data_IF_791839771347
#
_entry.id   IF_791839771347
#
_cell.length_a   1.000
_cell.length_b   1.000
_cell.length_c   1.000
_cell.angle_alpha   90.00
_cell.angle_beta   90.00
_cell.angle_gamma   90.00
#
_symmetry.space_group_name_H-M   'P 1'
#
loop_
_entity.id
_entity.type
_entity.pdbx_description
1 polymer ?
#
# COMPACT_ATOMS: atom_id res chain seq x y z
N UNK A 1 1.76 14.67 -3.83
CA UNK A 1 2.00 13.94 -2.48
C UNK A 1 2.64 12.66 -2.45
N UNK A 2 3.67 13.14 -2.31
CA UNK A 2 4.83 11.84 -2.11
C UNK A 2 4.63 10.85 -0.53
N UNK A 3 4.48 9.73 -0.69
CA UNK A 3 4.75 8.81 0.85
C UNK A 3 5.60 7.85 0.19
N UNK A 4 6.00 7.18 1.46
CA UNK A 4 7.47 6.07 1.95
C UNK A 4 6.18 5.24 2.61
N UNK A 5 6.43 4.03 2.06
CA UNK A 5 5.59 2.59 2.56
C UNK A 5 6.38 1.72 2.46
N UNK A 6 7.25 1.43 4.31
CA UNK A 6 7.40 0.09 4.71
C UNK A 6 6.67 -0.73 5.38
N UNK A 7 6.72 -2.01 4.77
CA UNK A 7 6.28 -3.13 5.05
C UNK A 7 6.61 -3.79 5.65
N UNK A 8 6.34 -5.06 6.82
CA UNK A 8 7.30 -6.47 6.62
C UNK A 8 6.43 -7.39 6.90
N UNK A 9 6.44 -8.22 6.34
CA UNK A 9 5.43 -9.57 6.13
C UNK A 9 5.92 -10.88 6.74
N UNK A 10 5.40 -11.09 6.94
CA UNK A 10 5.21 -12.76 7.26
C UNK A 10 4.93 -13.80 6.71
N UNK A 11 5.12 -15.33 6.85
CA UNK A 11 4.14 -16.05 6.35
C UNK A 11 3.26 -17.06 7.66
N UNK A 12 2.06 -16.64 7.42
CA UNK A 12 1.17 -17.28 8.56
C UNK A 12 1.51 -18.61 8.88
N UNK A 13 2.22 -18.97 7.93
CA UNK A 13 1.85 -21.11 8.24
C UNK A 13 3.16 -21.65 8.71
N UNK A 14 4.83 -20.17 8.84
CA UNK A 14 5.45 -20.92 9.44
C UNK A 14 5.86 -21.28 10.30
N UNK A 15 6.15 -22.40 10.91
CA UNK A 15 5.81 -23.15 11.83
C UNK A 15 7.17 -22.54 13.10
N UNK A 16 6.54 -22.69 14.07
CA UNK A 16 7.73 -22.28 15.50
C UNK A 16 8.59 -22.15 15.90
N UNK A 17 9.40 -21.74 15.46
CA UNK A 17 10.99 -21.84 15.68
C UNK A 17 11.99 -21.65 14.12
N UNK A 18 11.06 -21.47 13.16
CA UNK A 18 11.22 -21.41 11.70
C UNK A 18 11.06 -19.75 11.29
N UNK A 19 11.73 -18.91 10.46
CA UNK A 19 11.77 -17.53 10.02
C UNK A 19 11.80 -17.63 8.50
N UNK A 20 10.36 -16.51 8.29
CA UNK A 20 10.09 -16.31 7.07
C UNK A 20 9.40 -14.92 7.25
N UNK A 21 10.33 -14.02 6.80
CA UNK A 21 10.12 -12.54 6.72
C UNK A 21 10.91 -11.75 5.55
N UNK A 22 9.77 -10.87 5.13
CA UNK A 22 10.02 -10.23 4.11
C UNK A 22 9.54 -8.75 4.34
N UNK A 23 11.02 -8.05 3.66
CA UNK A 23 10.43 -6.19 4.47
C UNK A 23 10.85 -5.49 2.54
N UNK A 24 9.50 -4.72 2.35
CA UNK A 24 10.02 -4.09 1.00
C UNK A 24 9.17 -2.65 1.68
N UNK A 25 10.16 -1.83 0.35
CA UNK A 25 9.34 0.11 0.81
C UNK A 25 9.75 0.08 -0.65
N UNK A 26 8.27 0.66 -0.36
CA UNK A 26 7.56 1.24 -1.56
C UNK A 26 7.44 3.01 -1.51
N UNK A 27 7.59 3.20 -2.77
CA UNK A 27 7.41 5.02 -3.21
C UNK A 27 5.74 4.73 -3.56
N UNK A 28 4.94 5.46 -2.55
CA UNK A 28 3.39 6.00 -3.15
C UNK A 28 3.41 7.68 -3.61
N UNK A 29 3.15 7.63 -5.01
CA UNK A 29 2.88 8.84 -5.79
C UNK A 29 1.52 9.25 -5.85
N UNK A 30 1.05 10.02 -5.31
CA UNK A 30 -0.74 10.33 -5.30
C UNK A 30 -0.21 11.73 -6.02
N UNK A 31 -1.04 11.40 -7.59
CA UNK A 31 -1.37 13.04 -8.15
C UNK A 31 -2.91 13.41 -8.13
N UNK A 32 -2.96 14.53 -9.05
CA UNK A 32 -4.23 15.32 -8.65
C UNK A 32 -4.25 16.09 -10.17
N UNK A 33 -5.22 15.85 -10.58
CA UNK A 33 -5.74 16.51 -12.09
C UNK A 33 -6.96 17.41 -12.00
N UNK A 34 -7.10 18.28 -11.93
CA UNK A 34 -8.79 18.92 -11.79
C UNK A 34 -9.81 19.00 -12.64
N UNK A 35 -8.85 19.07 -13.87
CA UNK A 35 -9.63 18.60 -15.19
C UNK A 35 -10.24 17.20 -15.66
N UNK A 36 -10.18 16.15 -14.28
CA UNK A 36 -10.39 14.79 -14.49
C UNK A 36 -11.90 14.91 -13.98
N UNK A 37 -12.85 13.95 -14.21
CA UNK A 37 -13.75 13.72 -13.19
C UNK A 37 -13.87 12.88 -12.13
N UNK A 38 -14.62 12.96 -11.10
CA UNK A 38 -14.43 12.26 -9.70
C UNK A 38 -13.99 13.24 -9.08
N UNK A 39 -12.77 13.04 -7.96
CA UNK A 39 -12.33 13.56 -7.23
C UNK A 39 -10.70 13.68 -7.71
N UNK A 40 -10.35 13.30 -9.21
CA UNK A 40 -9.26 13.71 -9.68
C UNK A 40 -7.86 12.77 -9.47
N UNK A 41 -8.12 12.21 -8.14
CA UNK A 41 -6.91 11.41 -7.41
C UNK A 41 -6.70 10.21 -8.33
N UNK A 42 -5.13 10.15 -8.36
CA UNK A 42 -4.61 8.69 -8.91
C UNK A 42 -3.44 8.48 -8.03
N UNK A 43 -3.10 7.32 -7.72
CA UNK A 43 -2.10 6.93 -7.16
C UNK A 43 -1.30 5.34 -7.86
N UNK A 44 -0.03 6.17 -7.37
CA UNK A 44 1.08 4.79 -8.14
C UNK A 44 1.79 4.16 -6.93
N UNK A 45 2.10 3.20 -6.35
CA UNK A 45 3.04 2.28 -5.64
C UNK A 45 4.05 1.70 -6.01
N UNK A 46 5.24 1.90 -6.21
CA UNK A 46 6.32 0.96 -7.05
C UNK A 46 7.38 0.56 -5.85
N UNK A 47 7.86 -0.18 -5.84
CA UNK A 47 9.33 -0.66 -5.40
C UNK A 47 10.62 -1.68 -6.77
N UNK A 48 11.52 -1.45 -6.11
CA UNK A 48 12.59 -2.56 -7.05
C UNK A 48 12.27 -3.76 -7.36
N UNK A 49 11.07 -4.47 -6.79
CA UNK A 49 10.90 -6.16 -6.73
C UNK A 49 9.92 -6.24 -7.34
N UNK A 50 8.71 -5.27 -7.83
CA UNK A 50 7.15 -5.95 -8.01
C UNK A 50 7.35 -4.80 -9.10
N UNK A 51 6.42 -4.87 -10.13
CA UNK A 51 5.58 -4.14 -11.19
C UNK A 51 4.76 -2.93 -10.48
N UNK A 52 4.88 -1.41 -10.66
CA UNK A 52 3.94 -0.54 -10.29
C UNK A 52 2.68 -1.07 -9.98
N UNK A 53 1.94 -0.98 -9.06
CA UNK A 53 0.53 -0.71 -8.92
C UNK A 53 0.30 0.58 -8.85
N UNK A 54 -0.99 0.73 -10.44
CA UNK A 54 -1.44 2.41 -10.57
C UNK A 54 -3.16 1.85 -10.29
N UNK A 55 -3.38 2.92 -9.43
CA UNK A 55 -5.44 2.77 -9.20
C UNK A 55 -5.23 4.05 -9.35
N UNK A 56 -6.55 4.10 -10.07
CA UNK A 56 -7.76 4.91 -10.11
C UNK A 56 -8.03 5.17 -9.36
N UNK A 57 -8.38 6.66 -8.59
CA UNK A 57 -8.87 7.13 -7.49
C UNK A 57 -10.20 7.70 -7.15
N UNK A 58 -10.50 8.13 -8.84
CA UNK A 58 -11.74 9.33 -9.11
C UNK A 58 -13.12 8.69 -8.79
N UNK A 59 -13.44 7.46 -8.59
CA UNK A 59 -14.75 6.65 -7.88
C UNK A 59 -14.50 6.05 -6.85
N UNK A 60 -13.47 5.95 -6.17
CA UNK A 60 -13.18 5.11 -4.97
C UNK A 60 -13.35 6.34 -3.53
N UNK A 61 -14.79 5.36 -3.45
CA UNK A 61 -15.66 5.93 -2.01
C UNK A 61 -15.07 5.79 -0.59
N UNK A 62 -14.13 4.57 -0.74
CA UNK A 62 -13.09 4.64 0.70
C UNK A 62 -11.70 5.87 0.49
N UNK A 63 -11.58 6.26 -0.89
CA UNK A 63 -10.14 7.48 -0.99
C UNK A 63 -10.76 8.61 -0.24
N UNK A 64 -10.54 8.90 0.77
CA UNK A 64 -10.52 10.55 0.91
C UNK A 64 -8.57 11.15 0.97
N UNK A 65 -8.40 12.16 0.36
CA UNK A 65 -7.88 12.81 -0.14
C UNK A 65 -7.12 13.97 1.06
N UNK A 66 -7.79 14.22 2.30
CA UNK A 66 -7.27 14.64 3.11
C UNK A 66 -6.70 13.69 4.20
N UNK A 67 -6.57 12.50 3.77
CA UNK A 67 -5.79 11.20 4.76
C UNK A 67 -5.37 10.00 3.57
N UNK A 68 -4.81 10.41 2.87
CA UNK A 68 -4.24 9.31 1.51
C UNK A 68 -3.28 8.21 2.98
N UNK A 69 -3.24 8.54 3.46
CA UNK A 69 -2.54 7.30 4.21
C UNK A 69 -3.66 5.91 4.46
N UNK A 70 -4.69 6.47 5.07
CA UNK A 70 -5.58 5.18 5.59
C UNK A 70 -5.93 4.48 4.34
N UNK A 71 -5.84 5.13 3.34
CA UNK A 71 -5.94 3.70 2.16
C UNK A 71 -4.85 3.17 1.69
N UNK A 72 -3.73 3.73 1.36
CA UNK A 72 -2.51 3.13 1.57
C UNK A 72 -2.61 2.12 2.94
N UNK A 73 -2.78 2.26 3.59
CA UNK A 73 -3.18 0.78 4.77
C UNK A 73 -3.54 -0.04 4.82
N UNK A 74 -5.16 0.76 3.81
CA UNK A 74 -6.25 -0.57 3.90
C UNK A 74 -5.55 -1.31 2.48
N UNK A 75 -5.21 -0.45 1.60
CA UNK A 75 -4.88 -1.65 0.76
C UNK A 75 -3.65 -2.15 0.68
N UNK A 76 -2.23 -1.88 1.59
CA UNK A 76 -1.66 -3.17 2.12
C UNK A 76 -1.98 -4.25 3.45
N UNK A 77 -2.75 -3.89 3.95
CA UNK A 77 -3.62 -4.68 4.48
C UNK A 77 -4.57 -6.34 3.79
N UNK A 78 -5.55 -5.44 3.03
CA UNK A 78 -6.10 -6.15 2.01
C UNK A 78 -5.14 -7.14 1.06
N UNK A 79 -4.35 -6.88 0.53
CA UNK A 79 -2.75 -7.55 -0.13
C UNK A 79 -2.39 -8.37 0.69
N UNK A 80 -2.05 -8.08 1.91
CA UNK A 80 -1.41 -8.86 2.65
C UNK A 80 -2.09 -9.43 3.99
N UNK A 81 -3.10 -9.80 3.76
CA UNK A 81 -4.28 -10.53 4.71
C UNK A 81 -3.78 -11.37 5.69
N UNK A 82 -2.57 -12.26 5.32
CA UNK A 82 -2.83 -13.73 5.98
C UNK A 82 -3.75 -14.49 5.40
N UNK A 83 -4.88 -14.19 5.20
CA UNK A 83 -5.66 -15.13 4.18
C UNK A 83 -5.61 -16.31 3.07
N UNK A 84 -5.47 -17.02 3.02
CA UNK A 84 -5.90 -18.46 1.74
C UNK A 84 -4.58 -18.66 1.22
N UNK A 85 -3.55 -18.50 1.98
CA UNK A 85 -1.96 -18.76 1.82
C UNK A 85 -1.43 -17.21 1.61
N UNK A 86 -2.17 -16.16 1.70
CA UNK A 86 -1.29 -15.02 1.46
C UNK A 86 -0.34 -14.79 2.51
N UNK A 87 0.68 -14.07 2.70
CA UNK A 87 1.54 -13.73 3.53
C UNK A 87 0.52 -12.27 4.32
N UNK A 88 1.13 -12.34 5.93
CA UNK A 88 0.73 -11.10 6.44
C UNK A 88 1.57 -9.86 6.71
N UNK A 89 0.54 -8.90 7.33
CA UNK A 89 1.69 -7.74 7.19
C UNK A 89 1.73 -8.07 9.28
N UNK A 90 3.13 -8.03 9.47
CA UNK A 90 3.64 -8.10 10.94
C UNK A 90 4.05 -6.59 11.14
N UNK A 91 4.40 -5.87 10.55
CA UNK A 91 4.76 -4.41 10.43
C UNK A 91 4.20 -3.70 9.39
N UNK A 92 3.51 -2.38 9.23
CA UNK A 92 3.51 -1.57 8.68
C UNK A 92 3.96 0.35 8.63
N UNK A 93 4.57 1.02 7.85
CA UNK A 93 4.74 2.27 8.32
C UNK A 93 4.86 3.37 7.27
N UNK A 94 3.91 4.64 7.21
CA UNK A 94 3.49 4.99 6.48
C UNK A 94 4.20 6.37 6.46
N UNK A 95 5.07 6.71 5.70
CA UNK A 95 5.56 7.86 6.42
C UNK A 95 5.13 9.09 4.84
N UNK A 96 4.39 10.47 4.89
CA UNK A 96 4.49 11.75 4.21
C UNK A 96 6.41 12.26 3.53
N UNK A 97 6.52 11.56 2.77
CA UNK A 97 7.77 13.09 2.77
C UNK A 97 7.91 13.74 0.97
N UNK A 98 8.56 14.58 2.03
CA UNK A 98 8.91 16.22 0.68
C UNK A 98 8.58 15.48 -0.68
#
# INVERSE_FOLDING_TARGET
MKYQMIVKITNPDTPKGMFSELTFKFNCYLSYDPKQYGNGYYLRIENKVYEPFNFDLRYDRSFNSNKPEEWLKSWANNYWSGKNGAWKIKRLLIEKID
#
